data_IF_529432671835
#
_entry.id   IF_529432671835
#
_cell.length_a   1.000
_cell.length_b   1.000
_cell.length_c   1.000
_cell.angle_alpha   90.00
_cell.angle_beta   90.00
_cell.angle_gamma   90.00
#
_symmetry.space_group_name_H-M   'P 1'
#
loop_
_entity.id
_entity.type
_entity.pdbx_description
1 polymer ?
#
# COMPACT_ATOMS: atom_id res chain seq x y z
N UNK A 1 28.07 22.84 10.73
CA UNK A 1 26.92 23.42 11.48
C UNK A 1 25.87 22.51 11.41
N UNK A 2 25.60 21.75 12.72
CA UNK A 2 24.15 20.89 13.09
C UNK A 2 23.19 20.10 11.82
N UNK A 3 24.38 19.05 11.23
CA UNK A 3 23.54 18.36 10.44
C UNK A 3 22.62 16.97 11.44
N UNK A 4 21.57 17.57 12.16
CA UNK A 4 20.65 17.04 13.03
C UNK A 4 19.97 15.90 11.97
N UNK A 5 20.89 14.35 12.00
CA UNK A 5 20.06 13.30 11.07
C UNK A 5 18.71 13.35 11.28
N UNK A 6 17.95 14.06 10.42
CA UNK A 6 16.48 13.89 10.51
C UNK A 6 16.16 12.15 10.90
N UNK A 7 15.38 12.45 12.37
CA UNK A 7 14.89 11.15 12.90
C UNK A 7 14.24 10.72 12.29
N UNK A 8 14.53 9.82 11.55
CA UNK A 8 13.41 8.79 10.93
C UNK A 8 12.99 7.49 11.53
N UNK A 9 11.54 7.66 12.27
CA UNK A 9 11.33 6.77 13.37
C UNK A 9 11.27 5.21 12.89
N UNK A 10 12.03 4.57 13.53
CA UNK A 10 12.81 3.41 13.26
C UNK A 10 11.64 2.26 13.15
N UNK A 11 10.92 2.61 14.24
CA UNK A 11 9.81 1.78 14.94
C UNK A 11 8.42 1.67 13.32
N UNK A 12 8.04 2.67 12.80
CA UNK A 12 7.24 2.95 11.59
C UNK A 12 8.03 2.08 10.15
N UNK A 13 9.09 2.46 9.93
CA UNK A 13 9.55 1.65 9.15
C UNK A 13 9.89 -0.01 8.49
N UNK A 14 10.16 -0.36 10.31
CA UNK A 14 9.86 -2.02 10.74
C UNK A 14 8.55 -2.81 10.91
N UNK A 15 7.66 -1.82 11.55
CA UNK A 15 6.10 -2.51 11.13
C UNK A 15 5.90 -2.21 9.86
N UNK A 16 6.51 -1.46 9.21
CA UNK A 16 5.85 -1.62 7.43
C UNK A 16 6.66 -2.90 6.63
N UNK A 17 7.73 -2.95 7.34
CA UNK A 17 8.11 -4.10 6.86
C UNK A 17 7.74 -5.66 7.34
N UNK A 18 7.35 -5.63 8.56
CA UNK A 18 6.43 -6.78 8.92
C UNK A 18 5.41 -6.81 8.55
N UNK A 19 4.61 -5.50 8.11
CA UNK A 19 2.98 -5.87 7.50
C UNK A 19 3.44 -6.20 5.98
N UNK A 20 4.62 -5.45 5.23
CA UNK A 20 4.50 -6.21 4.15
C UNK A 20 5.01 -7.54 3.84
N UNK A 21 5.63 -8.48 4.86
CA UNK A 21 6.06 -9.35 5.10
C UNK A 21 5.27 -10.34 5.12
N UNK A 22 3.71 -10.36 6.29
CA UNK A 22 2.47 -10.53 6.17
C UNK A 22 2.27 -10.92 4.82
N UNK A 23 2.11 -9.85 4.31
CA UNK A 23 1.06 -9.59 2.80
C UNK A 23 2.03 -10.19 2.03
N UNK A 24 3.03 -10.58 1.57
CA UNK A 24 3.45 -11.86 0.69
C UNK A 24 3.70 -12.78 1.14
N UNK A 25 3.72 -13.76 2.58
CA UNK A 25 3.45 -14.73 3.04
C UNK A 25 2.05 -14.97 2.52
N UNK A 26 0.76 -14.59 3.31
CA UNK A 26 -0.50 -14.54 2.85
C UNK A 26 -0.26 -14.90 1.18
N UNK A 27 0.05 -13.81 -0.15
CA UNK A 27 -0.40 -13.94 -1.62
C UNK A 27 0.61 -15.80 -1.78
N UNK A 28 1.26 -16.01 -0.84
CA UNK A 28 2.21 -16.79 -1.16
C UNK A 28 1.32 -18.31 -1.22
N UNK A 29 0.43 -18.44 0.06
CA UNK A 29 -0.31 -19.37 0.10
C UNK A 29 -1.45 -19.22 -0.42
N UNK A 30 -2.16 -17.99 -0.92
CA UNK A 30 -3.37 -18.01 -2.12
C UNK A 30 -3.00 -18.74 -3.29
N UNK A 31 -1.59 -18.05 -3.46
CA UNK A 31 -0.80 -18.76 -4.97
C UNK A 31 -0.96 -20.46 -4.92
N UNK A 32 -0.06 -21.04 -3.85
CA UNK A 32 0.15 -22.47 -3.62
C UNK A 32 -1.26 -22.47 -3.69
N UNK A 33 -2.94 -22.46 -3.38
CA UNK A 33 -4.36 -22.62 -3.16
C UNK A 33 -4.89 -22.77 -4.66
N UNK A 34 -4.20 -21.75 -5.64
CA UNK A 34 -5.14 -20.73 -6.26
C UNK A 34 -4.28 -22.21 -7.52
N UNK A 35 -3.24 -22.92 -7.66
CA UNK A 35 -2.43 -23.29 -8.68
C UNK A 35 -2.68 -24.84 -7.67
N UNK A 36 -3.76 -25.16 -6.82
CA UNK A 36 -4.01 -26.65 -6.38
C UNK A 36 -2.91 -27.24 -5.77
N UNK A 37 -1.50 -26.86 -5.25
CA UNK A 37 -0.77 -27.51 -4.85
C UNK A 37 -1.21 -27.88 -3.32
N UNK A 38 -2.39 -27.26 -2.40
CA UNK A 38 -2.08 -27.49 -1.28
C UNK A 38 -4.12 -26.80 -1.45
N UNK A 39 -4.80 -27.89 -0.83
CA UNK A 39 -6.10 -27.50 -0.07
C UNK A 39 -6.36 -26.77 0.94
N UNK A 40 -5.96 -25.79 0.97
CA UNK A 40 -6.28 -24.68 2.48
C UNK A 40 -7.52 -23.57 1.50
N UNK A 41 -8.66 -23.71 2.74
CA UNK A 41 -9.59 -22.45 2.47
C UNK A 41 -9.03 -21.40 3.17
N UNK A 42 -8.23 -20.60 2.59
CA UNK A 42 -7.17 -18.89 2.74
C UNK A 42 -8.30 -17.99 2.85
N UNK A 43 -9.39 -18.34 2.23
CA UNK A 43 -11.10 -17.62 2.66
C UNK A 43 -11.70 -17.90 3.50
N UNK A 44 -11.20 -18.76 4.79
CA UNK A 44 -11.81 -19.12 6.24
C UNK A 44 -10.95 -18.92 7.02
N UNK A 45 -11.10 -18.88 8.36
CA UNK A 45 -10.16 -18.80 9.71
C UNK A 45 -9.29 -18.31 9.99
N UNK A 46 -8.31 -18.93 10.28
CA UNK A 46 -6.94 -17.60 10.74
C UNK A 46 -6.58 -17.12 9.79
N UNK A 47 -5.97 -17.33 8.34
CA UNK A 47 -5.71 -16.73 7.17
C UNK A 47 -6.41 -15.49 6.83
N UNK A 48 -7.85 -15.71 7.04
CA UNK A 48 -8.46 -14.45 6.52
C UNK A 48 -8.18 -13.68 7.37
N UNK A 49 -8.38 -13.55 8.58
CA UNK A 49 -8.23 -12.56 9.97
C UNK A 49 -6.35 -12.19 9.46
N UNK A 50 -5.98 -12.80 8.98
CA UNK A 50 -4.30 -11.82 9.11
C UNK A 50 -4.06 -11.88 7.92
N UNK A 51 -5.02 -12.13 6.84
CA UNK A 51 -4.79 -11.03 5.66
C UNK A 51 -5.53 -9.43 5.95
N UNK A 52 -6.65 -9.44 6.55
CA UNK A 52 -7.04 -7.95 7.06
C UNK A 52 -6.61 -7.82 8.07
N UNK A 53 -5.76 -8.26 9.15
CA UNK A 53 -4.96 -7.65 10.00
C UNK A 53 -3.57 -7.04 9.25
N UNK A 54 -3.17 -8.04 8.48
CA UNK A 54 -2.12 -7.23 7.72
C UNK A 54 -2.30 -6.13 6.89
N UNK A 55 -3.50 -6.27 6.30
CA UNK A 55 -3.94 -4.81 5.02
C UNK A 55 -4.32 -3.70 6.31
N UNK A 56 -5.18 -3.65 6.94
CA UNK A 56 -5.30 -2.63 7.99
C UNK A 56 -3.93 -2.00 8.47
N UNK A 57 -3.32 -3.00 8.92
CA UNK A 57 -1.71 -2.10 9.46
C UNK A 57 -1.38 -1.67 8.34
N UNK A 58 -1.05 -2.09 7.05
CA UNK A 58 -0.38 -1.57 6.24
C UNK A 58 -1.15 -0.63 5.54
N UNK A 59 -2.39 -0.18 5.45
CA UNK A 59 -3.16 1.07 5.56
C UNK A 59 -2.93 2.52 6.10
N UNK A 60 -2.72 1.65 7.50
CA UNK A 60 -2.52 2.64 8.96
C UNK A 60 -0.93 3.12 8.86
N UNK A 61 -0.02 2.52 8.24
CA UNK A 61 0.89 3.09 8.12
C UNK A 61 1.54 3.91 6.91
N UNK A 62 0.67 3.36 5.60
CA UNK A 62 0.51 4.31 4.68
C UNK A 62 0.25 5.65 4.77
N UNK A 63 -0.94 5.47 5.65
CA UNK A 63 -1.21 6.85 6.05
C UNK A 63 -0.69 7.78 7.26
N UNK A 64 0.12 7.10 8.03
CA UNK A 64 0.92 7.26 9.20
C UNK A 64 2.15 7.95 8.26
N UNK A 65 2.84 7.42 7.24
CA UNK A 65 3.66 7.50 6.36
C UNK A 65 3.80 9.13 5.77
N UNK A 66 2.49 8.96 5.19
CA UNK A 66 1.81 10.18 4.48
C UNK A 66 1.94 11.52 5.18
N UNK A 67 1.26 11.68 6.18
CA UNK A 67 1.54 12.42 7.26
C UNK A 67 2.80 13.09 7.62
N UNK A 68 3.53 11.77 7.93
CA UNK A 68 4.87 12.32 8.63
C UNK A 68 5.39 13.57 7.57
N UNK A 69 5.17 12.60 6.52
CA UNK A 69 5.89 13.44 4.65
C UNK A 69 5.26 14.83 4.47
N UNK A 70 4.37 14.67 4.96
CA UNK A 70 3.89 16.29 4.51
C UNK A 70 3.92 17.48 5.47
N UNK A 71 4.31 16.51 6.89
CA UNK A 71 4.31 17.91 8.10
C UNK A 71 5.85 18.44 7.68
N UNK A 72 6.59 17.47 6.96
CA UNK A 72 8.13 17.69 6.69
C UNK A 72 8.38 18.71 6.08
N UNK A 73 7.28 18.22 4.43
CA UNK A 73 6.55 19.16 3.53
C UNK A 73 6.55 20.39 3.82
N UNK A 74 5.56 20.74 4.68
CA UNK A 74 5.01 22.08 4.98
C UNK A 74 6.15 22.74 5.66
N UNK A 75 7.06 22.31 7.04
CA UNK A 75 8.15 22.95 7.39
C UNK A 75 8.72 23.39 6.49
N UNK A 76 9.16 22.90 5.39
CA UNK A 76 10.21 22.64 4.50
C UNK A 76 9.54 24.49 3.32
N UNK A 77 8.42 24.65 3.36
CA UNK A 77 8.04 25.65 2.85
C UNK A 77 7.96 25.19 1.28
N UNK A 78 7.31 24.09 1.22
CA UNK A 78 7.79 22.82 -0.47
C UNK A 78 6.36 22.04 -0.56
N UNK A 79 4.99 22.78 -0.19
CA UNK A 79 3.88 22.04 -0.10
C UNK A 79 3.45 22.23 -1.93
N UNK A 80 3.72 22.63 -2.45
CA UNK A 80 3.24 22.95 -3.84
C UNK A 80 3.84 21.53 -5.02
N UNK A 81 5.71 21.38 -4.33
CA UNK A 81 6.15 20.37 -4.91
C UNK A 81 5.70 18.89 -4.07
N UNK A 82 5.65 19.09 -3.21
CA UNK A 82 5.11 17.62 -2.36
C UNK A 82 3.71 17.13 -3.27
N UNK A 83 2.55 18.05 -3.36
CA UNK A 83 1.25 17.99 -4.03
C UNK A 83 1.83 17.51 -5.38
N UNK A 84 2.58 17.99 -6.14
CA UNK A 84 3.03 17.48 -7.42
C UNK A 84 3.51 16.36 -7.92
N UNK A 85 4.57 15.94 -6.78
CA UNK A 85 4.96 14.62 -6.54
C UNK A 85 4.05 13.84 -5.92
N UNK A 86 3.29 13.85 -4.99
CA UNK A 86 2.42 12.80 -4.65
C UNK A 86 1.14 12.64 -5.74
N UNK A 87 1.05 13.37 -6.44
CA UNK A 87 -0.03 13.50 -7.41
C UNK A 87 0.53 12.12 -8.59
N UNK A 88 1.66 12.78 -8.98
CA UNK A 88 2.72 11.77 -10.21
C UNK A 88 2.86 10.51 -9.67
N UNK A 89 2.89 10.09 -8.42
CA UNK A 89 3.05 9.01 -7.85
C UNK A 89 1.88 8.34 -7.44
N UNK A 90 0.66 8.68 -7.31
CA UNK A 90 -0.17 8.10 -7.08
C UNK A 90 -0.72 7.60 -8.26
N UNK A 91 -0.98 8.71 -9.27
CA UNK A 91 -1.08 8.31 -10.42
C UNK A 91 -0.36 7.14 -11.54
N UNK A 92 0.98 7.01 -11.19
CA UNK A 92 1.21 6.20 -11.44
C UNK A 92 1.32 4.75 -10.73
N UNK A 93 1.11 4.24 -9.81
CA UNK A 93 0.48 3.47 -9.20
C UNK A 93 -0.79 3.36 -10.06
N UNK A 94 -1.39 4.33 -9.57
CA UNK A 94 -2.54 3.75 -10.52
C UNK A 94 -3.06 3.21 -11.67
N UNK A 95 -1.90 3.94 -12.70
CA UNK A 95 -1.91 3.52 -13.77
C UNK A 95 -1.06 1.64 -14.28
N UNK A 96 0.00 1.34 -13.03
CA UNK A 96 0.29 -0.15 -12.59
C UNK A 96 -0.45 -0.87 -12.19
N UNK A 97 -1.88 -0.36 -11.44
CA UNK A 97 -2.96 -1.11 -11.16
C UNK A 97 -3.99 -1.59 -12.51
N UNK A 98 -3.68 -0.54 -12.87
CA UNK A 98 -4.92 -0.34 -14.57
C UNK A 98 -4.52 -1.99 -15.26
N UNK A 99 -3.18 -1.35 -15.41
CA UNK A 99 -2.10 -2.59 -16.37
C UNK A 99 -1.98 -3.74 -15.79
N UNK A 100 -2.13 -3.85 -14.21
CA UNK A 100 -2.45 -5.66 -13.58
C UNK A 100 -3.44 -6.02 -14.27
N UNK A 101 -5.30 -5.37 -13.54
CA UNK A 101 -5.83 -5.54 -13.69
C UNK A 101 -6.53 -5.89 -15.54
N UNK A 102 -5.53 -5.26 -16.22
CA UNK A 102 -5.97 -5.76 -17.89
C UNK A 102 -5.28 -6.99 -18.13
N UNK A 103 -4.24 -7.12 -17.71
CA UNK A 103 -3.19 -8.18 -17.78
C UNK A 103 -3.77 -9.49 -17.25
N UNK A 104 -4.18 -8.98 -16.19
CA UNK A 104 -4.79 -10.35 -15.34
C UNK A 104 -6.32 -10.91 -15.76
N UNK A 105 -7.32 -9.76 -16.48
CA UNK A 105 -8.12 -10.23 -17.45
C UNK A 105 -7.85 -10.77 -18.07
N UNK A 106 -6.77 -10.27 -19.32
CA UNK A 106 -6.65 -11.27 -20.50
C UNK A 106 -6.05 -12.20 -20.32
N UNK A 107 -5.64 -12.88 -19.44
CA UNK A 107 -4.90 -13.76 -19.20
C UNK A 107 -5.70 -15.33 -18.27
N UNK A 108 -6.65 -14.71 -16.93
CA UNK A 108 -7.22 -15.15 -16.66
C UNK A 108 -8.71 -15.22 -16.57
N UNK A 109 -9.16 -14.54 -17.17
CA UNK A 109 -10.70 -14.11 -17.50
C UNK A 109 -11.44 -14.30 -16.29
N UNK A 110 -11.84 -14.97 -15.75
CA UNK A 110 -12.90 -15.31 -13.99
C UNK A 110 -11.73 -15.25 -13.22
N UNK A 111 -10.46 -14.87 -12.84
CA UNK A 111 -10.12 -14.95 -11.56
C UNK A 111 -8.83 -13.10 -11.65
N UNK A 112 -9.39 -12.59 -12.30
CA UNK A 112 -8.67 -11.20 -12.36
C UNK A 112 -8.76 -10.11 -11.79
N UNK A 113 -7.63 -9.94 -10.85
CA UNK A 113 -7.73 -8.43 -10.07
C UNK A 113 -8.58 -7.45 -10.63
N UNK A 114 -10.20 -7.09 -9.94
CA UNK A 114 -10.75 -5.98 -10.08
C UNK A 114 -10.30 -5.11 -9.17
N UNK A 115 -10.11 -4.97 -7.71
CA UNK A 115 -9.86 -4.42 -7.25
C UNK A 115 -8.74 -4.71 -6.06
N UNK A 116 -7.67 -3.85 -5.74
CA UNK A 116 -6.71 -4.56 -4.82
C UNK A 116 -6.03 -3.32 -4.31
N UNK A 117 -4.92 -4.03 -3.47
CA UNK A 117 -4.23 -2.76 -2.67
C UNK A 117 -3.77 -1.97 -3.66
N UNK A 118 -3.50 -2.01 -4.57
CA UNK A 118 -2.45 -0.69 -5.44
C UNK A 118 -3.67 0.08 -5.92
N UNK A 119 -4.61 -0.51 -6.53
CA UNK A 119 -6.00 0.33 -6.60
C UNK A 119 -6.52 1.21 -5.46
N UNK A 120 -6.84 0.92 -4.53
CA UNK A 120 -6.61 1.64 -3.06
C UNK A 120 -5.64 2.46 -3.03
N UNK A 121 -4.33 2.68 -2.87
CA UNK A 121 -3.28 2.84 -2.72
C UNK A 121 -3.64 4.15 -4.11
N UNK A 122 -3.59 3.99 -4.96
CA UNK A 122 -3.79 4.83 -6.25
C UNK A 122 -4.47 5.78 -6.07
N UNK A 123 -5.47 5.54 -5.80
CA UNK A 123 -7.16 6.51 -5.15
C UNK A 123 -6.82 7.04 -3.81
N UNK A 124 -6.43 6.60 -2.53
CA UNK A 124 -6.55 6.85 -1.26
C UNK A 124 -5.01 8.08 -1.16
N UNK A 125 -4.10 8.12 -1.55
CA UNK A 125 -3.09 9.46 -1.68
C UNK A 125 -3.68 10.59 -2.21
N UNK A 126 -4.66 10.46 -3.45
CA UNK A 126 -5.16 11.97 -3.85
C UNK A 126 -5.84 12.25 -2.88
N UNK A 127 -6.76 11.51 -2.62
CA UNK A 127 -8.24 11.77 -2.06
C UNK A 127 -7.61 12.14 -0.41
N UNK A 128 -6.32 11.51 0.43
CA UNK A 128 -6.12 12.19 1.79
C UNK A 128 -5.22 13.80 1.46
N UNK A 129 -4.90 14.42 0.20
CA UNK A 129 -4.08 15.52 0.53
C UNK A 129 -5.28 16.58 1.06
N UNK A 130 -6.31 16.76 0.32
CA UNK A 130 -7.21 17.40 0.93
C UNK A 130 -7.45 17.52 2.90
N UNK A 131 -7.29 16.45 3.46
CA UNK A 131 -7.77 16.13 5.05
C UNK A 131 -6.52 16.22 5.62
N UNK A 132 -5.35 16.53 4.72
CA UNK A 132 -3.68 16.93 5.25
C UNK A 132 -4.12 18.03 5.41
N UNK A 133 -4.75 19.21 4.90
CA UNK A 133 -4.79 20.33 5.13
C UNK A 133 -5.90 21.23 5.62
N UNK A 134 -6.55 21.15 6.41
CA UNK A 134 -7.63 20.78 7.28
C UNK A 134 -7.08 21.12 8.44
#
# INVERSE_FOLDING_TARGET
MDESPMVRFWEVDLLRGIAIMLMVLYHFVFDLDYFGVVQIDVKSGVFLTVARLAVTLFLLLLGLSLTLSFSRAVRLGREDRFKRRLFRRSAWILSLALCISAITYLLLGRGYIIFGALHMIGLSLPLAYPFLRL
#
